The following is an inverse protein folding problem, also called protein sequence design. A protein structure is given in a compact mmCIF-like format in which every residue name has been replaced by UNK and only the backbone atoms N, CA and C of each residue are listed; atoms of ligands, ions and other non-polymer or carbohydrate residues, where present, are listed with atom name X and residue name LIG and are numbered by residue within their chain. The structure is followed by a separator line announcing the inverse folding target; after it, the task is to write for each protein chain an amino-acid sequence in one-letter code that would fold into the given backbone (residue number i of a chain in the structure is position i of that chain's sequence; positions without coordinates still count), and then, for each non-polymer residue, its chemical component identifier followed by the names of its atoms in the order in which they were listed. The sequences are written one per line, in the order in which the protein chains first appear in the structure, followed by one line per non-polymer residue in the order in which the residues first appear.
data_IF_473939126104
#
_entry.id   IF_473939126104
#
_cell.length_a   1.000
_cell.length_b   1.000
_cell.length_c   1.000
_cell.angle_alpha   90.00
_cell.angle_beta   90.00
_cell.angle_gamma   90.00
#
_symmetry.space_group_name_H-M   'P 1'
#
loop_
_entity.id
_entity.type
_entity.pdbx_description
1 polymer ?
#
# COMPACT_ATOMS: atom_id res chain seq x y z
N UNK A 1 -10.04 10.49 -17.40
CA UNK A 1 -9.20 11.72 -17.57
C UNK A 1 -8.27 12.09 -18.80
N UNK A 2 -7.93 13.22 -19.51
CA UNK A 2 -6.66 13.29 -20.16
C UNK A 2 -6.47 15.43 -19.79
N UNK A 3 -5.57 15.60 -20.61
CA UNK A 3 -5.17 17.22 -20.03
C UNK A 3 -5.90 18.32 -20.71
N UNK A 4 -6.58 17.93 -21.91
CA UNK A 4 -7.39 18.80 -22.58
C UNK A 4 -8.70 19.16 -21.75
N UNK A 5 -9.71 18.09 -21.31
CA UNK A 5 -10.49 17.63 -20.61
C UNK A 5 -10.06 18.27 -19.37
N UNK A 6 -9.12 18.49 -18.34
CA UNK A 6 -8.87 18.63 -17.20
C UNK A 6 -8.66 20.66 -17.22
N UNK A 7 -7.85 21.03 -18.30
CA UNK A 7 -7.99 22.16 -19.06
C UNK A 7 -9.13 23.41 -19.11
N UNK A 8 -10.41 22.49 -20.25
CA UNK A 8 -11.84 23.02 -20.24
C UNK A 8 -12.41 23.22 -19.07
N UNK A 9 -12.33 21.82 -17.87
CA UNK A 9 -12.99 22.01 -17.18
C UNK A 9 -12.47 22.78 -15.85
N UNK A 10 -11.31 23.53 -16.22
CA UNK A 10 -10.52 24.50 -15.23
C UNK A 10 -11.07 25.70 -15.74
N UNK A 11 -11.10 26.00 -16.81
CA UNK A 11 -11.30 27.21 -17.54
C UNK A 11 -13.01 27.69 -17.15
N UNK A 12 -13.59 26.38 -17.55
CA UNK A 12 -15.42 26.51 -17.33
C UNK A 12 -15.38 27.12 -15.55
N UNK A 13 -14.67 26.67 -14.46
CA UNK A 13 -15.06 26.96 -13.00
C UNK A 13 -15.76 25.31 -12.33
N UNK A 14 -15.49 24.18 -13.07
CA UNK A 14 -16.23 23.06 -12.82
C UNK A 14 -15.39 22.66 -11.26
N UNK A 15 -14.67 23.27 -11.06
CA UNK A 15 -13.48 22.32 -10.21
C UNK A 15 -14.41 23.08 -9.03
N UNK A 16 -14.60 22.73 -7.89
CA UNK A 16 -15.74 23.22 -6.54
C UNK A 16 -14.12 23.84 -5.51
N UNK A 17 -12.76 23.09 -5.75
CA UNK A 17 -11.73 23.25 -5.09
C UNK A 17 -10.60 22.98 -5.85
N UNK A 18 -9.25 22.84 -5.30
CA UNK A 18 -8.48 22.77 -5.88
C UNK A 18 -7.55 20.91 -6.26
N UNK A 19 -8.13 20.12 -4.64
CA UNK A 19 -8.10 19.15 -4.77
C UNK A 19 -8.89 17.96 -5.48
N UNK A 20 -10.37 18.99 -5.98
CA UNK A 20 -10.68 17.80 -7.23
C UNK A 20 -10.30 18.34 -8.75
N UNK A 21 -9.84 19.14 -8.55
CA UNK A 21 -8.23 19.00 -9.97
C UNK A 21 -6.97 18.13 -9.68
N UNK A 22 -6.63 17.80 -8.45
CA UNK A 22 -5.24 16.74 -8.22
C UNK A 22 -6.46 15.42 -8.58
N UNK A 23 -7.36 15.45 -8.21
CA UNK A 23 -8.12 13.82 -8.34
C UNK A 23 -8.33 13.63 -9.36
N UNK A 24 -8.30 14.25 -11.07
CA UNK A 24 -8.50 14.23 -12.10
C UNK A 24 -6.91 14.36 -12.91
N UNK A 25 -6.11 14.89 -12.18
CA UNK A 25 -4.69 15.13 -12.53
C UNK A 25 -4.03 13.41 -12.38
N UNK A 26 -4.48 12.97 -11.03
CA UNK A 26 -3.95 11.94 -10.53
C UNK A 26 -4.54 10.70 -11.27
N UNK A 27 -6.11 10.92 -11.94
CA UNK A 27 -6.52 9.25 -12.40
C UNK A 27 -5.98 9.51 -13.66
N UNK A 28 -5.62 10.76 -14.59
CA UNK A 28 -4.53 11.08 -15.87
C UNK A 28 -3.29 10.11 -15.64
N UNK A 29 -2.12 10.58 -14.59
CA UNK A 29 -1.38 9.76 -14.60
C UNK A 29 -1.35 8.12 -14.18
N UNK A 30 -2.29 7.59 -13.09
CA UNK A 30 -2.77 6.48 -13.06
C UNK A 30 -2.93 5.54 -14.01
N UNK A 31 -3.25 5.78 -15.36
CA UNK A 31 -3.83 4.75 -16.28
C UNK A 31 -2.50 4.31 -16.49
N UNK A 32 -2.74 2.68 -16.66
CA UNK A 32 -1.95 1.64 -17.42
C UNK A 32 -1.52 2.37 -18.63
N UNK A 33 -1.03 3.15 -19.70
CA UNK A 33 -0.48 3.24 -20.51
C UNK A 33 0.76 2.63 -20.53
N UNK A 34 0.99 2.24 -21.89
CA UNK A 34 2.06 1.31 -22.57
C UNK A 34 3.47 1.90 -22.22
N UNK A 35 3.34 3.55 -22.26
CA UNK A 35 3.98 4.38 -22.05
C UNK A 35 4.53 4.58 -20.52
N UNK A 36 4.78 3.71 -19.67
CA UNK A 36 4.77 4.06 -17.84
C UNK A 36 6.25 5.02 -18.28
N UNK A 37 7.19 5.19 -19.40
CA UNK A 37 8.38 5.91 -18.83
C UNK A 37 7.63 7.56 -19.02
N UNK A 38 7.37 7.78 -19.10
CA UNK A 38 6.65 9.53 -19.79
C UNK A 38 5.75 9.71 -18.62
N UNK A 39 4.61 8.97 -18.39
CA UNK A 39 3.84 9.38 -17.43
C UNK A 39 4.20 9.33 -16.28
N UNK A 40 5.39 8.65 -15.48
CA UNK A 40 6.64 8.68 -14.42
C UNK A 40 6.95 10.31 -14.24
N UNK A 41 7.49 10.99 -15.70
CA UNK A 41 7.93 12.16 -15.28
C UNK A 41 7.13 13.30 -15.41
N UNK A 42 6.03 13.08 -16.16
CA UNK A 42 4.83 14.02 -15.87
C UNK A 42 4.32 14.31 -14.11
N UNK A 43 3.88 12.94 -13.72
CA UNK A 43 3.76 13.10 -12.34
C UNK A 43 4.69 13.65 -11.16
N UNK A 44 6.32 13.19 -11.35
CA UNK A 44 7.23 13.74 -10.67
C UNK A 44 6.95 15.55 -10.66
N UNK A 45 7.06 15.96 -12.25
CA UNK A 45 6.70 17.38 -12.16
C UNK A 45 5.72 17.98 -11.81
N UNK A 46 4.15 17.16 -11.92
CA UNK A 46 3.14 17.25 -11.35
C UNK A 46 3.22 17.96 -9.50
N UNK A 47 3.63 16.29 -8.99
CA UNK A 47 3.87 16.47 -7.39
C UNK A 47 4.66 17.86 -6.85
N UNK A 48 6.06 18.17 -8.10
CA UNK A 48 6.99 19.50 -7.61
C UNK A 48 6.19 20.62 -7.46
N UNK A 49 5.65 20.66 -8.39
CA UNK A 49 4.26 21.78 -9.05
C UNK A 49 2.94 22.30 -7.72
N UNK A 50 2.69 21.49 -7.88
CA UNK A 50 1.13 21.26 -7.62
C UNK A 50 0.98 21.76 -6.05
N UNK A 51 2.09 21.00 -5.13
CA UNK A 51 1.91 21.32 -3.60
C UNK A 51 2.16 23.36 -3.22
N UNK A 52 2.91 23.47 -3.92
CA UNK A 52 2.98 25.21 -3.60
C UNK A 52 1.37 25.92 -4.48
N UNK A 53 0.60 25.25 -5.11
CA UNK A 53 -0.73 26.03 -5.72
C UNK A 53 -1.20 25.69 -4.29
N UNK A 54 -1.56 24.31 -4.14
CA UNK A 54 -2.83 24.17 -3.35
C UNK A 54 -2.56 24.67 -1.66
N UNK A 55 -1.43 24.64 -1.44
CA UNK A 55 -1.08 25.19 -0.26
C UNK A 55 -1.41 27.06 -0.18
N UNK A 56 -1.32 27.76 -1.06
CA UNK A 56 -1.81 29.00 -1.29
C UNK A 56 -3.43 28.99 -1.40
N UNK A 57 -3.94 27.95 -1.84
CA UNK A 57 -5.76 27.73 -0.66
C UNK A 57 -5.45 27.31 0.43
N UNK A 58 -4.86 26.86 1.25
CA UNK A 58 -4.50 26.82 2.16
C UNK A 58 -5.11 24.88 3.09
N UNK A 59 -4.66 24.28 1.63
CA UNK A 59 -4.31 22.71 1.78
C UNK A 59 -3.20 22.19 1.96
N UNK A 60 -2.82 20.70 2.45
CA UNK A 60 -1.50 20.91 2.74
C UNK A 60 -0.67 20.24 2.15
N UNK A 61 -1.03 19.29 1.10
CA UNK A 61 -0.60 19.10 -0.55
C UNK A 61 -1.82 18.58 -1.29
N UNK A 62 -0.90 18.23 -2.50
CA UNK A 62 -1.94 18.16 -3.67
C UNK A 62 -1.53 16.70 -4.37
N UNK A 63 -0.75 15.47 -2.99
CA UNK A 63 -0.04 14.45 -3.26
C UNK A 63 -1.44 13.31 -3.06
N UNK A 64 -0.98 12.33 -3.72
CA UNK A 64 -1.81 11.10 -3.53
C UNK A 64 -0.43 10.31 -2.56
N UNK A 65 -0.79 10.02 -0.99
CA UNK A 65 0.36 9.66 -0.54
C UNK A 65 -0.58 7.74 -0.67
N UNK A 66 0.19 6.35 -0.50
CA UNK A 66 -0.32 5.67 0.38
C UNK A 66 1.19 5.10 1.50
N UNK A 67 0.76 4.44 1.98
CA UNK A 67 1.38 4.05 2.97
C UNK A 67 2.06 2.64 2.58
N UNK A 68 3.31 2.53 3.08
CA UNK A 68 4.13 1.27 2.35
C UNK A 68 3.53 -0.23 2.94
N UNK A 69 3.46 -1.29 2.23
CA UNK A 69 2.83 -2.25 1.85
C UNK A 69 3.16 -2.92 3.61
N UNK A 70 1.80 -3.32 4.07
CA UNK A 70 2.43 -3.84 5.56
C UNK A 70 3.30 -4.80 5.76
N UNK A 71 4.31 -4.44 6.83
CA UNK A 71 5.23 -5.41 6.97
C UNK A 71 4.56 -6.84 7.21
N UNK A 72 5.31 -7.69 6.97
CA UNK A 72 4.89 -9.37 6.82
C UNK A 72 6.12 -9.83 7.37
N UNK A 73 5.98 -10.87 8.55
CA UNK A 73 7.02 -11.56 8.87
C UNK A 73 7.17 -12.90 8.07
N UNK A 74 8.11 -13.13 8.12
CA UNK A 74 8.64 -14.94 7.40
C UNK A 74 9.55 -15.81 8.66
N UNK A 75 8.26 -17.02 8.17
CA UNK A 75 8.53 -18.11 9.26
C UNK A 75 9.65 -18.91 8.70
N UNK A 76 10.38 -18.32 7.84
CA UNK A 76 12.26 -19.18 7.27
C UNK A 76 13.15 -19.31 8.62
N UNK A 77 14.22 -18.69 8.31
CA UNK A 77 15.09 -18.32 9.22
C UNK A 77 15.10 -17.38 10.25
N UNK A 78 15.22 -17.56 11.37
CA UNK A 78 15.76 -16.42 12.31
C UNK A 78 16.42 -15.36 12.32
N UNK A 79 16.84 -15.03 11.39
CA UNK A 79 17.10 -13.92 10.74
C UNK A 79 16.62 -13.18 9.52
N UNK A 80 15.13 -13.80 9.01
CA UNK A 80 14.93 -12.89 8.14
C UNK A 80 13.32 -12.61 8.44
N UNK A 81 13.06 -11.34 8.64
CA UNK A 81 12.08 -10.43 9.46
C UNK A 81 11.44 -10.26 8.29
N UNK A 82 11.65 -9.61 7.13
CA UNK A 82 11.59 -8.80 6.06
C UNK A 82 10.82 -9.44 4.84
N UNK A 83 9.70 -9.82 4.16
CA UNK A 83 9.16 -10.13 3.06
C UNK A 83 9.25 -9.24 2.10
N UNK A 84 9.69 -9.71 0.76
CA UNK A 84 10.00 -8.90 -0.47
C UNK A 84 8.45 -8.61 -0.90
N UNK A 85 7.98 -7.05 -1.31
CA UNK A 85 6.79 -6.87 -2.43
C UNK A 85 6.56 -8.27 -3.34
N UNK A 86 7.52 -8.32 -4.08
CA UNK A 86 7.24 -8.87 -5.15
C UNK A 86 7.27 -10.64 -5.45
N UNK A 87 7.01 -11.54 -4.55
CA UNK A 87 6.56 -12.50 -4.14
C UNK A 87 6.46 -13.52 -2.44
N UNK A 88 5.88 -13.98 -2.20
CA UNK A 88 5.86 -15.03 -0.98
C UNK A 88 4.90 -15.68 -1.01
N UNK A 89 4.97 -16.46 -0.36
CA UNK A 89 4.46 -18.22 -0.11
C UNK A 89 3.36 -18.11 1.44
N UNK A 90 2.13 -18.32 1.23
CA UNK A 90 1.75 -18.35 2.49
C UNK A 90 0.56 -19.64 2.57
N UNK A 91 0.42 -20.04 4.18
CA UNK A 91 -0.20 -20.89 4.16
C UNK A 91 -1.24 -20.57 5.33
N UNK A 92 -2.86 -20.51 5.71
CA UNK A 92 -3.83 -20.07 6.18
C UNK A 92 -4.07 -21.44 7.28
N UNK A 93 -4.11 -21.41 8.69
CA UNK A 93 -4.31 -22.64 9.39
C UNK A 93 -5.67 -21.90 9.60
N UNK A 94 -7.04 -22.67 9.60
CA UNK A 94 -8.41 -21.93 10.01
C UNK A 94 -8.88 -23.38 11.29
N UNK A 95 -8.04 -24.75 11.51
CA UNK A 95 -8.26 -24.88 12.42
C UNK A 95 -7.35 -25.49 13.48
N UNK A 96 -7.20 -24.59 14.34
CA UNK A 96 -5.83 -24.00 15.21
C UNK A 96 -5.94 -25.67 16.69
N UNK A 97 -7.13 -26.31 16.52
CA UNK A 97 -7.53 -27.28 17.37
C UNK A 97 -6.77 -28.37 16.44
N UNK A 98 -7.06 -28.97 15.28
CA UNK A 98 -6.72 -30.15 14.93
C UNK A 98 -5.51 -30.03 14.30
N UNK A 99 -4.45 -29.02 14.38
CA UNK A 99 -2.90 -28.48 14.02
C UNK A 99 -2.83 -27.59 15.66
N UNK A 100 -1.46 -28.34 15.97
CA UNK A 100 -1.02 -27.78 17.16
C UNK A 100 -0.45 -26.47 16.84
N UNK A 101 -0.80 -25.60 15.93
CA UNK A 101 -0.63 -24.31 15.43
C UNK A 101 -1.79 -23.09 15.52
N UNK A 102 -1.20 -22.33 15.93
CA UNK A 102 -2.10 -21.25 16.12
C UNK A 102 -3.32 -20.74 14.53
N UNK A 103 -4.01 -20.29 14.57
CA UNK A 103 -5.08 -19.56 13.97
C UNK A 103 -4.30 -18.11 12.84
N UNK A 104 -3.97 -18.69 12.00
CA UNK A 104 -3.79 -17.41 11.26
C UNK A 104 -2.61 -18.04 9.71
N UNK A 105 -2.45 -16.90 9.15
CA UNK A 105 -0.93 -17.12 8.19
C UNK A 105 -0.17 -17.37 8.31
N UNK A 106 1.38 -18.02 7.83
CA UNK A 106 2.45 -18.54 8.04
C UNK A 106 2.57 -18.18 6.45
N UNK A 107 3.75 -17.16 6.39
CA UNK A 107 4.29 -16.69 5.19
C UNK A 107 5.77 -16.93 5.18
N UNK A 108 6.37 -17.02 4.53
CA UNK A 108 7.99 -17.41 3.69
C UNK A 108 7.67 -16.56 2.44
N UNK A 109 8.82 -15.79 3.04
CA UNK A 109 9.79 -15.16 1.56
C UNK A 109 10.58 -16.30 0.49
N UNK A 110 9.86 -16.00 -0.91
CA UNK A 110 10.48 -16.79 -1.83
C UNK A 110 11.94 -17.37 -1.87
N UNK A 111 12.64 -16.83 -1.00
CA UNK A 111 14.53 -17.29 -0.85
C UNK A 111 14.17 -18.33 0.54
N UNK A 112 13.42 -17.99 1.16
CA UNK A 112 13.31 -19.13 2.58
C UNK A 112 12.54 -20.40 2.10
N UNK A 113 11.36 -19.86 1.55
CA UNK A 113 10.26 -21.31 0.90
C UNK A 113 11.19 -22.15 -0.28
N UNK A 114 12.11 -21.77 -1.19
CA UNK A 114 12.69 -22.48 -1.64
C UNK A 114 14.26 -22.82 -1.49
N UNK A 115 14.63 -22.51 -0.35
CA UNK A 115 15.97 -23.23 0.38
C UNK A 115 15.74 -24.54 1.38
N UNK A 116 14.00 -24.48 1.82
CA UNK A 116 14.09 -25.81 1.93
C UNK A 116 14.00 -27.18 1.05
N UNK A 117 15.08 -28.08 1.21
CA UNK A 117 15.11 -28.96 0.41
C UNK A 117 13.71 -30.50 0.19
N UNK A 118 12.87 -29.95 1.81
CA UNK A 118 11.76 -31.16 1.65
C UNK A 118 10.69 -30.65 0.85
N UNK A 119 10.16 -31.73 1.02
CA UNK A 119 8.38 -31.38 0.05
C UNK A 119 7.60 -30.87 1.00
N UNK A 120 7.73 -31.32 2.43
CA UNK A 120 7.59 -30.58 3.64
C UNK A 120 8.51 -29.49 4.50
N UNK A 121 7.14 -28.32 4.52
CA UNK A 121 7.67 -27.50 5.84
C UNK A 121 7.34 -27.65 7.50
N UNK A 122 8.45 -27.39 8.09
CA UNK A 122 8.16 -27.82 9.51
C UNK A 122 8.36 -26.34 10.09
N UNK A 123 6.29 -26.53 10.76
CA UNK A 123 6.25 -24.83 11.22
C UNK A 123 5.70 -25.21 12.71
N UNK A 124 6.63 -23.91 13.21
CA UNK A 124 6.45 -24.09 14.86
C UNK A 124 5.70 -22.32 14.60
N UNK A 125 5.12 -22.07 16.31
CA UNK A 125 4.36 -20.83 16.45
C UNK A 125 5.20 -19.84 17.42
N UNK A 126 5.51 -21.13 18.68
CA UNK A 126 6.40 -20.78 19.72
C UNK A 126 7.72 -21.75 19.52
N UNK A 127 8.92 -21.48 20.50
CA UNK A 127 9.96 -22.30 21.10
C UNK A 127 9.21 -23.35 21.70
N UNK A 128 8.55 -23.98 22.40
CA UNK A 128 7.56 -24.90 23.01
C UNK A 128 6.69 -25.46 22.62
N UNK A 129 6.08 -25.45 21.40
CA UNK A 129 5.70 -25.62 21.00
C UNK A 129 5.82 -27.01 19.62
N UNK A 130 5.30 -28.11 19.45
CA UNK A 130 6.02 -29.06 18.41
C UNK A 130 5.98 -28.57 17.44
N UNK A 131 6.20 -28.89 16.31
CA UNK A 131 6.55 -28.50 14.89
C UNK A 131 5.65 -29.70 14.23
N UNK A 132 4.67 -28.98 13.36
CA UNK A 132 3.82 -29.07 12.84
C UNK A 132 4.59 -29.75 10.93
N UNK A 133 4.58 -30.87 10.78
CA UNK A 133 4.61 -30.50 9.13
C UNK A 133 3.94 -30.44 8.17
N UNK A 134 3.75 -29.27 7.28
CA UNK A 134 3.21 -28.87 6.08
C UNK A 134 3.69 -29.28 4.56
N UNK A 135 2.64 -29.94 4.00
CA UNK A 135 3.36 -29.49 2.54
C UNK A 135 3.24 -29.35 1.95
N UNK A 136 4.55 -28.68 1.05
CA UNK A 136 4.81 -27.56 0.45
C UNK A 136 3.42 -26.60 -0.71
N UNK A 137 2.80 -28.05 -1.36
CA UNK A 137 2.13 -28.25 -2.26
C UNK A 137 0.48 -27.31 -2.04
N UNK A 138 0.27 -27.14 -0.59
CA UNK A 138 -0.80 -26.33 -0.01
C UNK A 138 -0.03 -25.14 0.46
N UNK A 139 1.02 -24.52 -0.31
CA UNK A 139 0.89 -22.65 0.11
C UNK A 139 1.01 -22.24 -1.23
N UNK A 140 0.15 -21.04 -1.14
CA UNK A 140 -0.23 -20.26 -2.08
C UNK A 140 0.88 -19.14 -2.51
N UNK A 141 1.07 -18.70 -3.71
CA UNK A 141 1.83 -17.59 -4.08
C UNK A 141 0.82 -16.20 -4.07
N UNK A 142 2.11 -15.67 -3.52
CA UNK A 142 1.29 -13.75 -3.37
C UNK A 142 1.96 -12.58 -2.94
N UNK A 143 1.24 -11.78 -3.77
CA UNK A 143 2.25 -10.63 -3.78
C UNK A 143 2.00 -9.58 -2.60
N UNK A 144 2.80 -8.68 -2.04
CA UNK A 144 2.38 -7.91 -1.29
C UNK A 144 2.71 -6.30 -1.71
N UNK A 145 2.08 -6.09 -2.71
CA UNK A 145 2.15 -4.86 -3.53
C UNK A 145 0.85 -4.27 -3.26
N UNK A 146 -0.35 -4.34 -2.36
CA UNK A 146 -1.46 -3.51 -1.35
C UNK A 146 -1.10 -2.16 -0.87
N UNK A 147 -1.19 -1.32 -1.20
CA UNK A 147 -0.46 0.36 -0.50
C UNK A 147 -1.96 0.56 -0.03
N UNK A 148 -2.01 0.56 0.76
CA UNK A 148 -3.04 1.25 1.95
C UNK A 148 -2.96 2.99 1.45
N UNK A 149 -4.11 3.90 1.09
CA UNK A 149 -3.97 4.71 0.38
C UNK A 149 -4.50 5.76 1.79
N UNK A 150 -2.75 6.79 1.91
CA UNK A 150 -3.59 7.73 3.41
C UNK A 150 -4.63 8.48 3.50
N UNK A 151 -5.15 8.23 4.77
CA UNK A 151 -7.00 8.97 4.73
C UNK A 151 -6.59 10.43 4.97
N UNK A 152 -8.03 10.77 4.32
CA UNK A 152 -8.39 12.55 3.93
C UNK A 152 -9.54 12.49 5.35
N UNK A 153 -8.90 13.73 6.26
CA UNK A 153 -9.92 14.24 7.26
C UNK A 153 -10.28 15.74 6.61
N UNK A 154 -11.40 15.95 7.06
CA UNK A 154 -11.84 17.59 6.83
C UNK A 154 -11.89 18.17 8.21
N UNK A 155 -11.57 19.62 8.20
CA UNK A 155 -10.98 20.40 9.17
C UNK A 155 -13.07 20.62 9.51
N UNK A 156 -13.01 21.08 10.70
CA UNK A 156 -14.44 21.17 11.22
C UNK A 156 -14.87 22.69 11.65
N UNK A 157 -13.56 23.58 11.41
CA UNK A 157 -13.67 24.73 11.35
C UNK A 157 -14.39 24.99 9.22
N UNK A 158 -13.27 24.99 8.54
CA UNK A 158 -13.08 25.56 7.21
C UNK A 158 -13.08 24.38 6.56
N UNK A 159 -13.87 23.29 6.80
CA UNK A 159 -13.98 22.01 5.62
C UNK A 159 -13.24 21.44 4.78
N UNK A 160 -11.61 21.94 4.75
CA UNK A 160 -10.74 21.48 4.03
C UNK A 160 -10.58 20.71 4.02
N UNK A 161 -10.12 19.20 3.46
CA UNK A 161 -9.63 18.23 3.13
C UNK A 161 -7.84 18.04 4.00
N UNK A 162 -7.43 17.63 4.88
CA UNK A 162 -6.24 17.11 4.86
C UNK A 162 -5.74 15.94 5.17
N UNK A 163 -4.37 15.64 4.86
CA UNK A 163 -3.92 14.42 5.04
C UNK A 163 -3.95 14.00 6.35
N UNK A 164 -4.48 13.07 6.71
CA UNK A 164 -4.37 12.93 8.48
C UNK A 164 -2.88 13.52 8.89
N UNK A 165 -2.12 12.41 8.40
CA UNK A 165 -0.61 12.93 8.95
C UNK A 165 0.03 14.01 9.09
N UNK A 166 -1.13 15.17 8.41
CA UNK A 166 -0.69 16.56 8.43
C UNK A 166 -1.23 17.04 9.23
N UNK A 167 -2.18 16.60 9.65
CA UNK A 167 -3.24 17.14 11.07
C UNK A 167 -2.89 16.81 12.11
N UNK A 168 -2.09 15.25 12.41
CA UNK A 168 -1.61 14.91 14.04
C UNK A 168 -1.34 15.74 14.96
N UNK A 169 -0.60 16.79 14.80
CA UNK A 169 -0.04 17.42 15.46
C UNK A 169 -0.97 18.99 16.02
N UNK A 170 -2.03 19.28 14.80
CA UNK A 170 -3.14 20.54 15.25
C UNK A 170 -4.10 19.53 16.01
N UNK A 171 -4.17 20.23 17.76
CA UNK A 171 -4.77 19.68 18.44
C UNK A 171 -6.63 19.74 18.32
N UNK A 172 -6.98 20.37 17.55
CA UNK A 172 -8.24 20.73 17.29
C UNK A 172 -8.69 21.03 15.19
N UNK A 173 -8.45 19.84 15.23
CA UNK A 173 -9.07 19.26 13.48
C UNK A 173 -10.37 18.41 13.69
#
# INVERSE_FOLDING_TARGET
MNVSTMHNKLLRGEYKNPLQFCDDAWLYNNKPLRVYKMCTKLAKLFVESIDRVVQKFGYCCGRQYAYLPKLMLCYGKQQCWEISPYGYYYHSNSEPLRFNLSSGKYTFCANCFHSIKSESILIGDDSTRTLVEIPKQIFLLAQNDIREPEIMIDCIVCTRRWHQVYALHLDQI
#
